data_IF_316081400347
#
_entry.id   IF_316081400347
#
_cell.length_a   1.000
_cell.length_b   1.000
_cell.length_c   1.000
_cell.angle_alpha   90.00
_cell.angle_beta   90.00
_cell.angle_gamma   90.00
#
_symmetry.space_group_name_H-M   'P 1'
#
loop_
_entity.id
_entity.type
_entity.pdbx_description
1 polymer ?
#
# COMPACT_ATOMS: atom_id res chain seq x y z
N UNK A 1 20.53 2.90 -0.94
CA UNK A 1 19.79 1.66 -1.14
C UNK A 1 18.50 2.47 -0.92
N UNK A 2 17.96 2.81 -2.48
CA UNK A 2 16.86 3.27 -2.84
C UNK A 2 15.65 2.40 -2.35
N UNK A 3 15.67 2.14 -1.00
CA UNK A 3 14.44 0.87 -0.41
C UNK A 3 12.62 1.56 -0.68
N UNK A 4 11.98 0.48 -0.59
CA UNK A 4 10.78 1.20 -0.91
C UNK A 4 9.90 0.29 0.67
N UNK A 5 9.69 1.29 1.63
CA UNK A 5 8.97 0.80 2.89
C UNK A 5 7.71 0.46 2.85
N UNK A 6 7.11 -0.47 2.89
CA UNK A 6 5.75 -0.84 3.13
C UNK A 6 5.55 -1.06 4.29
N UNK A 7 4.27 -1.01 5.20
CA UNK A 7 3.81 -0.94 6.35
C UNK A 7 2.10 -1.36 5.84
N UNK A 8 2.56 -2.71 6.48
CA UNK A 8 1.02 -3.62 6.39
C UNK A 8 0.53 -3.24 7.48
N UNK A 9 -1.12 -4.07 7.90
CA UNK A 9 -1.96 -4.48 8.61
C UNK A 9 -1.30 -5.01 9.97
N UNK A 10 -0.77 -6.64 8.92
CA UNK A 10 0.24 -7.40 9.92
C UNK A 10 1.34 -6.42 10.96
N UNK A 11 2.02 -6.03 10.58
CA UNK A 11 3.23 -5.14 10.67
C UNK A 11 2.02 -3.91 12.24
N UNK A 12 0.87 -3.30 11.79
CA UNK A 12 0.16 -2.54 13.01
C UNK A 12 0.07 -3.30 14.21
N UNK A 13 -0.24 -4.42 13.81
CA UNK A 13 -0.95 -5.70 14.33
C UNK A 13 0.13 -6.09 15.37
N UNK A 14 1.32 -6.16 14.80
CA UNK A 14 2.39 -6.95 15.73
C UNK A 14 2.76 -5.60 17.07
N UNK A 15 2.68 -4.22 16.47
CA UNK A 15 3.17 -3.44 17.08
C UNK A 15 2.03 -3.02 18.55
N UNK A 16 0.64 -3.87 18.00
CA UNK A 16 -0.20 -3.68 19.16
C UNK A 16 -0.18 -4.26 19.98
N UNK A 17 0.20 -6.05 19.85
CA UNK A 17 0.87 -7.16 20.16
C UNK A 17 1.68 -6.55 21.53
N UNK A 18 2.41 -5.78 20.94
CA UNK A 18 3.84 -5.59 22.08
C UNK A 18 3.16 -4.07 22.66
N UNK A 19 2.13 -3.84 22.88
CA UNK A 19 1.40 -2.54 23.62
C UNK A 19 1.82 -1.29 23.04
N UNK A 20 1.77 -1.21 21.79
CA UNK A 20 2.27 -0.06 21.41
C UNK A 20 0.75 0.57 20.81
N UNK A 21 0.52 1.72 21.43
CA UNK A 21 -1.24 2.46 21.90
C UNK A 21 -1.27 2.99 20.33
N UNK A 22 -0.71 3.16 19.60
CA UNK A 22 -0.80 4.51 18.27
C UNK A 22 -0.09 4.10 17.29
N UNK A 23 0.19 2.60 16.67
CA UNK A 23 0.81 1.67 15.69
C UNK A 23 1.25 2.98 14.58
N UNK A 24 -0.01 3.40 14.26
CA UNK A 24 0.46 4.06 12.40
C UNK A 24 1.24 5.33 12.81
N UNK A 25 1.34 6.78 14.21
CA UNK A 25 1.94 7.46 14.16
C UNK A 25 3.12 6.94 14.91
N UNK A 26 3.48 5.77 15.46
CA UNK A 26 4.84 5.20 15.98
C UNK A 26 5.46 5.18 14.77
N UNK A 27 5.14 3.79 13.89
CA UNK A 27 5.66 3.64 12.71
C UNK A 27 6.34 4.81 12.06
N UNK A 28 5.29 6.06 11.13
CA UNK A 28 5.59 7.00 10.62
C UNK A 28 6.75 7.78 11.67
N UNK A 29 6.91 7.66 13.19
CA UNK A 29 7.62 8.29 14.03
C UNK A 29 9.54 7.09 13.66
N UNK A 30 9.32 6.11 14.18
CA UNK A 30 10.56 4.99 13.36
C UNK A 30 11.15 5.48 11.94
N UNK A 31 9.41 5.23 11.02
CA UNK A 31 10.52 6.01 9.49
C UNK A 31 11.43 7.26 9.43
N UNK A 32 10.63 8.28 10.34
CA UNK A 32 11.45 9.77 10.11
C UNK A 32 12.60 9.84 10.96
N UNK A 33 12.51 9.16 12.08
CA UNK A 33 14.22 9.22 12.66
C UNK A 33 14.97 8.54 12.32
N UNK A 34 14.92 7.07 11.10
CA UNK A 34 16.00 7.14 10.76
C UNK A 34 16.43 7.70 10.24
N UNK A 35 17.18 7.23 8.94
CA UNK A 35 18.37 7.88 7.95
C UNK A 35 18.31 7.43 6.39
N UNK A 36 16.60 6.53 6.58
CA UNK A 36 15.64 6.51 5.41
C UNK A 36 15.14 7.40 4.58
N UNK A 37 15.15 8.06 3.54
CA UNK A 37 15.14 8.97 2.69
C UNK A 37 14.09 8.54 1.50
N UNK A 38 13.03 7.43 1.29
CA UNK A 38 12.61 6.92 0.31
C UNK A 38 11.06 6.98 0.68
N UNK A 39 10.41 6.62 -0.59
CA UNK A 39 8.86 6.42 -0.54
C UNK A 39 8.64 5.26 1.22
N UNK A 40 7.58 6.30 2.16
CA UNK A 40 7.13 5.81 2.86
C UNK A 40 5.75 5.18 2.83
N UNK A 41 5.30 4.09 2.93
CA UNK A 41 3.90 3.48 2.52
C UNK A 41 3.30 3.21 3.85
N UNK A 42 2.14 3.84 4.35
CA UNK A 42 1.04 3.19 5.24
C UNK A 42 -0.45 2.80 4.71
N UNK A 43 -0.34 1.12 4.67
CA UNK A 43 -1.98 0.49 4.43
C UNK A 43 -2.88 0.95 5.76
N UNK A 44 -3.43 1.27 5.47
CA UNK A 44 -5.11 1.55 6.09
C UNK A 44 -6.59 1.03 5.56
N UNK A 45 -7.30 0.48 6.62
CA UNK A 45 -8.77 0.02 6.16
C UNK A 45 -9.87 0.90 6.87
N UNK A 46 -9.45 1.72 7.34
CA UNK A 46 -10.65 3.03 8.30
C UNK A 46 -10.25 4.54 7.93
N UNK A 47 -11.20 4.88 7.39
CA UNK A 47 -11.17 6.46 7.16
C UNK A 47 -10.27 7.19 8.49
N UNK A 48 -10.84 6.77 9.96
CA UNK A 48 -9.87 7.35 11.24
C UNK A 48 -8.28 7.10 11.33
N UNK A 49 -8.06 5.97 9.98
CA UNK A 49 -6.63 5.85 10.37
C UNK A 49 -5.70 6.43 8.96
N UNK A 50 -6.40 6.70 8.13
CA UNK A 50 -5.89 7.19 6.91
C UNK A 50 -6.02 8.91 7.32
N UNK A 51 -6.80 9.42 8.11
CA UNK A 51 -6.60 10.94 8.70
C UNK A 51 -5.52 10.73 9.47
N UNK A 52 -5.59 9.79 10.40
CA UNK A 52 -4.26 10.13 11.62
C UNK A 52 -2.97 9.59 10.43
N UNK A 53 -2.11 8.91 9.45
CA UNK A 53 -1.57 8.88 8.71
C UNK A 53 -1.08 10.14 8.12
N UNK A 54 -2.32 10.38 7.14
CA UNK A 54 -1.92 11.82 7.22
C UNK A 54 -1.47 13.17 8.16
N UNK A 55 -2.23 13.29 9.20
CA UNK A 55 -2.08 14.55 10.10
C UNK A 55 -0.54 14.48 10.65
N UNK A 56 -0.13 12.72 10.60
CA UNK A 56 1.08 12.30 11.13
C UNK A 56 2.08 12.99 10.19
N UNK A 57 1.99 12.68 8.68
CA UNK A 57 2.46 13.04 7.81
C UNK A 57 3.32 14.30 7.33
N UNK A 58 1.84 15.28 7.83
CA UNK A 58 2.05 16.54 7.82
C UNK A 58 3.02 17.21 8.79
N UNK A 59 3.19 16.57 10.33
CA UNK A 59 3.95 17.07 11.38
C UNK A 59 5.05 16.87 10.81
N UNK A 60 5.81 16.35 9.50
CA UNK A 60 6.67 16.14 9.07
C UNK A 60 7.05 16.50 7.33
N UNK A 61 6.45 17.44 7.12
CA UNK A 61 6.23 18.34 5.89
C UNK A 61 5.70 17.56 5.25
N UNK A 62 4.66 16.52 5.47
CA UNK A 62 3.85 16.23 3.98
C UNK A 62 5.18 15.97 2.65
N UNK A 63 4.07 16.22 1.78
CA UNK A 63 4.66 15.73 0.28
C UNK A 63 6.20 16.73 0.35
N UNK A 64 6.45 17.51 0.69
CA UNK A 64 7.84 18.51 0.67
C UNK A 64 8.76 17.64 1.93
N UNK A 65 8.26 16.69 2.74
CA UNK A 65 9.25 16.58 3.78
C UNK A 65 10.08 15.35 3.22
N UNK A 66 11.10 14.64 4.17
CA UNK A 66 12.11 13.83 4.12
C UNK A 66 12.17 12.60 3.30
N UNK A 67 10.67 12.24 3.51
CA UNK A 67 10.36 10.87 2.72
C UNK A 67 9.18 11.21 1.71
N UNK A 68 8.73 10.67 0.78
CA UNK A 68 7.71 10.60 0.13
C UNK A 68 6.52 9.80 0.84
N UNK A 69 5.47 10.31 1.54
CA UNK A 69 4.45 9.76 2.41
C UNK A 69 3.67 9.35 1.67
N UNK A 70 2.77 7.81 1.36
CA UNK A 70 1.88 7.53 0.68
C UNK A 70 1.06 6.64 1.22
N UNK A 71 -0.18 6.88 1.62
CA UNK A 71 -1.29 6.44 1.75
C UNK A 71 -1.55 5.21 1.07
N UNK A 72 -1.88 4.21 1.15
CA UNK A 72 -2.86 2.82 0.95
C UNK A 72 -4.24 2.56 1.70
N UNK A 73 -5.51 2.99 0.73
CA UNK A 73 -6.60 2.84 1.22
C UNK A 73 -6.82 1.21 0.77
N UNK A 74 -6.80 0.16 1.46
CA UNK A 74 -7.11 -0.70 1.43
C UNK A 74 -8.79 -1.59 1.59
N UNK A 75 -9.38 -1.95 0.96
CA UNK A 75 -10.36 -2.17 0.10
C UNK A 75 -11.49 -1.64 1.27
N UNK A 76 -11.31 -0.43 0.94
CA UNK A 76 -12.43 1.06 1.46
C UNK A 76 -13.44 1.43 0.15
N UNK A 77 -14.60 1.29 0.45
CA UNK A 77 -15.28 1.52 -0.62
C UNK A 77 -15.22 3.00 -1.50
N UNK A 78 -15.91 3.10 -2.34
CA UNK A 78 -15.88 4.66 -3.36
C UNK A 78 -16.26 6.13 -2.40
N UNK A 79 -17.32 5.60 -1.83
CA UNK A 79 -18.18 6.12 -1.20
C UNK A 79 -17.67 7.26 0.36
N UNK A 80 -16.57 6.09 1.20
CA UNK A 80 -16.06 6.52 1.92
C UNK A 80 -14.53 7.33 1.66
N UNK A 81 -14.24 6.81 0.86
CA UNK A 81 -12.51 7.46 0.12
C UNK A 81 -13.33 8.81 -0.10
N UNK A 82 -14.61 9.17 -1.02
CA UNK A 82 -14.74 10.54 -1.69
C UNK A 82 -14.76 11.68 -0.45
N UNK A 83 -15.17 11.02 0.89
CA UNK A 83 -15.48 11.93 2.12
C UNK A 83 -14.21 12.36 2.55
N UNK A 84 -13.27 11.48 2.45
CA UNK A 84 -11.65 11.78 3.12
C UNK A 84 -10.31 12.29 2.22
N UNK A 85 -10.58 12.03 0.82
CA UNK A 85 -9.56 11.90 -0.60
C UNK A 85 -8.89 13.37 -0.35
N UNK A 86 -9.65 14.28 -0.44
CA UNK A 86 -9.14 15.78 -0.65
C UNK A 86 -8.84 16.37 0.68
N UNK A 87 -9.08 15.81 1.81
CA UNK A 87 -8.17 15.98 3.26
C UNK A 87 -6.65 15.20 2.90
N UNK A 88 -7.03 14.08 2.86
CA UNK A 88 -5.73 13.56 2.94
C UNK A 88 -4.60 13.36 1.80
N UNK A 89 -4.66 13.75 1.25
CA UNK A 89 -4.02 14.41 -0.71
C UNK A 89 -3.05 15.51 -0.84
N UNK A 90 -3.29 16.29 0.37
CA UNK A 90 -2.63 17.40 0.36
C UNK A 90 -1.05 17.23 1.53
N UNK A 91 -0.96 16.24 2.07
CA UNK A 91 -0.08 15.30 3.16
C UNK A 91 0.46 14.20 1.92
N UNK A 92 -0.01 13.41 1.51
CA UNK A 92 0.48 12.04 0.96
C UNK A 92 0.03 11.92 -0.42
N UNK A 93 0.87 11.09 -1.08
CA UNK A 93 0.32 10.54 -2.40
C UNK A 93 -0.63 9.14 -1.75
N UNK A 94 -2.09 8.87 -3.14
CA UNK A 94 -2.71 8.37 -2.55
C UNK A 94 -3.07 6.80 -3.20
N UNK A 95 -2.76 5.73 -3.03
CA UNK A 95 -2.82 4.53 -3.60
C UNK A 95 -4.38 3.65 -3.27
N UNK A 96 -5.40 3.44 -3.81
CA UNK A 96 -6.42 2.54 -3.78
C UNK A 96 -6.03 0.96 -4.07
N UNK A 97 -6.40 0.43 -3.17
CA UNK A 97 -5.88 -1.38 -3.06
C UNK A 97 -7.43 -1.71 -2.57
N UNK A 98 -7.51 -3.60 -2.63
CA UNK A 98 -8.28 -4.30 -2.46
C UNK A 98 -9.38 -4.21 -3.10
N UNK A 99 -10.00 -5.27 -3.99
CA UNK A 99 -11.27 -5.16 -4.56
C UNK A 99 -11.37 -4.78 -5.57
N UNK A 100 -10.40 -4.43 -6.07
CA UNK A 100 -10.43 -3.08 -7.50
C UNK A 100 -10.58 -4.42 -8.53
N UNK A 101 -11.61 -4.47 -9.46
CA UNK A 101 -11.50 -5.35 -10.57
C UNK A 101 -12.45 -4.09 -11.73
N UNK A 102 -12.34 -4.78 -12.75
CA UNK A 102 -12.33 -4.61 -14.48
C UNK A 102 -14.09 -3.18 -14.33
N UNK A 103 -14.89 -4.25 -14.03
CA UNK A 103 -16.31 -3.73 -13.63
C UNK A 103 -16.52 -3.06 -12.99
N UNK A 104 -15.75 -2.59 -11.61
CA UNK A 104 -15.30 -1.35 -10.82
C UNK A 104 -14.49 -0.30 -10.83
N UNK A 105 -13.76 -0.45 -11.64
CA UNK A 105 -12.52 0.41 -11.58
C UNK A 105 -12.82 2.03 -12.22
N UNK A 106 -14.02 2.11 -12.97
CA UNK A 106 -14.10 3.43 -13.45
C UNK A 106 -14.72 4.13 -11.89
N UNK A 107 -15.48 3.61 -10.79
CA UNK A 107 -15.96 4.24 -9.47
C UNK A 107 -14.43 4.82 -8.77
N UNK A 108 -13.54 3.85 -8.76
CA UNK A 108 -12.35 4.22 -8.23
C UNK A 108 -11.51 5.35 -8.92
N UNK A 109 -11.49 5.53 -10.23
CA UNK A 109 -10.56 6.27 -11.11
C UNK A 109 -11.06 7.67 -10.33
N UNK A 110 -12.63 7.96 -10.92
CA UNK A 110 -12.72 9.35 -10.60
C UNK A 110 -12.84 10.36 -9.47
N UNK A 111 -12.18 9.01 -8.72
CA UNK A 111 -12.19 10.07 -7.00
C UNK A 111 -10.74 10.34 -7.04
N UNK A 112 -9.72 10.67 -7.76
CA UNK A 112 -8.44 11.50 -7.54
C UNK A 112 -7.26 11.29 -7.35
N UNK A 113 -7.22 9.86 -6.59
CA UNK A 113 -6.01 8.95 -6.13
C UNK A 113 -4.70 9.32 -7.23
N UNK A 114 -3.78 8.96 -6.47
CA UNK A 114 -2.32 9.42 -7.82
C UNK A 114 -2.29 7.46 -8.44
N UNK A 115 -2.55 6.45 -7.59
CA UNK A 115 -1.90 5.06 -8.01
C UNK A 115 -3.58 4.36 -7.75
N UNK A 116 -3.87 3.40 -8.66
CA UNK A 116 -4.39 2.09 -8.74
C UNK A 116 -4.30 0.87 -8.66
N UNK A 117 -4.04 -0.18 -7.84
CA UNK A 117 -3.70 -0.88 -7.80
C UNK A 117 -4.87 -1.98 -8.05
N UNK A 118 -4.36 -3.38 -8.33
CA UNK A 118 -5.22 -4.14 -8.73
C UNK A 118 -4.78 -5.70 -9.05
N UNK A 119 -5.12 -6.91 -8.47
CA UNK A 119 -4.31 -8.04 -8.61
C UNK A 119 -5.20 -8.83 -10.26
N UNK A 120 -6.09 -8.22 -10.38
CA UNK A 120 -6.65 -9.03 -11.59
C UNK A 120 -5.92 -8.99 -13.00
N UNK A 121 -5.26 -7.75 -13.15
CA UNK A 121 -4.38 -7.66 -14.14
C UNK A 121 -3.18 -8.98 -14.59
N UNK A 122 -3.12 -9.55 -12.87
CA UNK A 122 -2.01 -10.95 -13.39
C UNK A 122 -2.83 -12.13 -12.89
N UNK A 123 -4.16 -12.18 -12.79
CA UNK A 123 -4.76 -13.55 -12.12
C UNK A 123 -5.71 -13.71 -13.27
N UNK A 124 -6.39 -12.62 -14.22
CA UNK A 124 -7.22 -13.27 -15.25
C UNK A 124 -6.44 -13.56 -16.47
N UNK A 125 -5.20 -13.34 -16.00
CA UNK A 125 -4.06 -13.93 -17.60
C UNK A 125 -4.72 -15.15 -18.10
N UNK A 126 -5.06 -15.51 -19.19
CA UNK A 126 -5.89 -16.82 -19.85
C UNK A 126 -4.42 -18.01 -18.97
N UNK A 127 -4.66 -18.97 -18.50
CA UNK A 127 -3.99 -19.93 -18.25
C UNK A 127 -3.25 -20.77 -19.30
N UNK A 128 -1.78 -20.55 -19.53
CA UNK A 128 -1.60 -21.43 -20.48
C UNK A 128 -1.42 -23.45 -20.00
N UNK A 129 -2.27 -24.07 -20.68
CA UNK A 129 -2.26 -25.39 -20.41
C UNK A 129 -0.74 -25.56 -20.81
N UNK A 130 0.09 -26.31 -19.79
CA UNK A 130 1.56 -26.52 -20.12
C UNK A 130 1.24 -27.73 -19.13
N UNK A 131 1.97 -29.10 -19.69
CA UNK A 131 2.19 -30.57 -19.37
C UNK A 131 3.74 -30.34 -20.06
N UNK A 132 4.66 -30.49 -18.69
CA UNK A 132 5.95 -31.34 -18.83
C UNK A 132 5.68 -32.63 -18.67
N UNK A 133 6.84 -33.05 -19.87
CA UNK A 133 6.88 -35.34 -19.02
C UNK A 133 8.22 -35.23 -19.30
N UNK A 134 9.08 -35.88 -18.43
CA UNK A 134 10.54 -36.29 -18.39
C UNK A 134 9.91 -37.50 -19.03
N UNK A 135 10.81 -37.86 -20.40
CA UNK A 135 10.72 -38.42 -21.11
C UNK A 135 12.43 -39.94 -20.98
N UNK A 136 13.24 -39.10 -20.32
CA UNK A 136 14.60 -39.96 -19.86
C UNK A 136 15.45 -39.14 -19.02
N UNK A 137 15.99 -40.29 -17.91
CA UNK A 137 17.23 -39.62 -17.14
C UNK A 137 18.27 -38.42 -18.24
N UNK A 138 18.90 -37.75 -17.29
CA UNK A 138 19.95 -37.39 -17.92
C UNK A 138 21.02 -38.28 -17.03
N UNK A 139 21.93 -38.91 -17.72
CA UNK A 139 23.14 -40.14 -17.26
C UNK A 139 24.31 -38.97 -18.02
N UNK A 140 25.60 -38.57 -16.99
CA UNK A 140 26.59 -37.79 -17.37
C UNK A 140 27.34 -38.26 -18.00
N UNK A 141 27.81 -37.98 -19.42
CA UNK A 141 28.74 -38.80 -20.30
C UNK A 141 30.29 -38.51 -19.49
N UNK A 142 30.98 -40.52 -19.49
CA UNK A 142 32.07 -40.18 -18.70
C UNK A 142 33.26 -39.55 -19.29
#
# INVERSE_FOLDING_TARGET
MDGFVLIKDNHLTAMRNEGIICPISTAIDRIHASDYCGAAEIEVTAMEEALLAAKKFKAYGGLDGKNIPIIMLDNMAPKQIKNIIDEIKRYALIELSGNIELDNIEDYAELGADVISTSKLNCDARKLDLSQKILRRWTPQK
#
